data_IF_924655058306
#
_entry.id   IF_924655058306
#
_cell.length_a   1.000
_cell.length_b   1.000
_cell.length_c   1.000
_cell.angle_alpha   90.00
_cell.angle_beta   90.00
_cell.angle_gamma   90.00
#
_symmetry.space_group_name_H-M   'P 1'
#
loop_
_entity.id
_entity.type
_entity.pdbx_description
1 polymer ?
#
# COMPACT_ATOMS: atom_id res chain seq x y z
N UNK A 1 -30.01 25.51 19.67
CA UNK A 1 -29.47 24.88 18.69
C UNK A 1 -28.40 23.80 18.54
N UNK A 2 -29.11 22.56 18.19
CA UNK A 2 -28.83 21.32 18.33
C UNK A 2 -27.57 21.17 18.30
N UNK A 3 -26.95 20.26 18.95
CA UNK A 3 -25.08 19.97 19.00
C UNK A 3 -25.05 18.92 17.25
N UNK A 4 -24.64 19.44 16.82
CA UNK A 4 -23.96 18.54 15.35
C UNK A 4 -24.02 17.44 15.60
N UNK A 5 -22.95 16.92 17.20
CA UNK A 5 -21.95 15.92 17.62
C UNK A 5 -23.98 14.94 18.08
N UNK A 6 -24.76 15.45 18.37
CA UNK A 6 -25.64 14.56 19.00
C UNK A 6 -26.18 13.78 17.79
N UNK A 7 -26.90 14.40 16.45
CA UNK A 7 -27.00 13.80 15.30
C UNK A 7 -26.37 12.71 15.08
N UNK A 8 -25.10 12.62 14.89
CA UNK A 8 -24.40 11.76 14.44
C UNK A 8 -24.50 10.30 15.19
N UNK A 9 -24.79 10.44 16.67
CA UNK A 9 -25.39 9.23 17.40
C UNK A 9 -26.74 8.89 17.46
N UNK A 10 -27.35 9.88 17.38
CA UNK A 10 -29.09 9.59 17.00
C UNK A 10 -29.14 8.67 15.36
N UNK A 11 -28.51 9.28 14.55
CA UNK A 11 -28.39 8.46 13.48
C UNK A 11 -28.09 7.08 13.48
N UNK A 12 -26.86 6.89 14.07
CA UNK A 12 -26.31 5.52 14.47
C UNK A 12 -27.45 4.18 15.42
N UNK A 13 -27.90 5.40 16.32
CA UNK A 13 -29.18 4.80 17.07
C UNK A 13 -30.48 4.59 16.61
N UNK A 14 -30.98 5.30 15.39
CA UNK A 14 -32.16 5.00 14.97
C UNK A 14 -31.75 4.25 13.78
N UNK A 15 -30.86 3.25 13.29
CA UNK A 15 -30.15 2.89 12.63
C UNK A 15 -30.21 1.07 13.19
N UNK A 16 -30.16 1.37 14.51
CA UNK A 16 -30.11 0.00 15.01
C UNK A 16 -31.33 -0.20 15.95
N UNK A 17 -32.80 0.58 15.98
CA UNK A 17 -33.96 0.44 16.22
C UNK A 17 -34.21 1.11 17.87
N UNK A 18 -33.25 1.43 18.37
CA UNK A 18 -33.29 1.76 19.51
C UNK A 18 -33.61 3.62 19.82
N UNK A 19 -34.42 3.92 18.65
CA UNK A 19 -34.81 5.56 19.45
C UNK A 19 -36.13 5.55 18.91
N UNK A 20 -37.28 5.36 19.44
CA UNK A 20 -38.57 5.63 18.96
C UNK A 20 -39.18 7.00 19.68
N UNK A 21 -39.37 8.25 18.71
CA UNK A 21 -40.27 9.15 19.12
C UNK A 21 -39.14 9.98 19.91
N UNK A 22 -38.06 10.28 19.36
CA UNK A 22 -36.98 12.05 20.09
C UNK A 22 -36.71 11.54 21.29
N UNK A 23 -36.58 10.70 22.00
CA UNK A 23 -36.19 10.58 22.96
C UNK A 23 -34.60 9.61 23.02
N UNK A 24 -33.65 10.23 23.81
CA UNK A 24 -32.33 9.55 23.55
C UNK A 24 -32.53 7.99 24.78
N UNK A 25 -31.71 6.59 23.99
CA UNK A 25 -32.16 5.74 24.78
C UNK A 25 -30.34 5.63 25.82
N UNK A 26 -30.75 6.48 26.92
CA UNK A 26 -29.77 6.51 27.70
C UNK A 26 -30.97 6.33 29.03
N UNK A 27 -30.87 4.85 29.41
CA UNK A 27 -30.97 4.11 30.72
C UNK A 27 -31.28 5.50 31.73
N UNK A 28 -32.55 6.30 31.27
CA UNK A 28 -33.38 7.08 32.90
C UNK A 28 -32.29 7.59 33.61
N UNK A 29 -31.17 7.58 33.47
CA UNK A 29 -30.37 8.65 34.70
C UNK A 29 -29.34 9.47 34.36
N UNK A 30 -28.89 9.82 33.67
CA UNK A 30 -27.81 11.07 32.80
C UNK A 30 -28.26 11.58 31.52
N UNK A 31 -28.45 12.37 31.12
CA UNK A 31 -29.12 13.46 30.14
C UNK A 31 -27.48 13.57 30.11
N UNK A 32 -26.91 13.55 28.66
CA UNK A 32 -25.86 14.53 28.05
C UNK A 32 -25.58 15.72 28.35
N UNK A 33 -25.64 16.12 29.45
CA UNK A 33 -25.97 17.60 29.84
C UNK A 33 -24.76 18.24 29.23
N UNK A 34 -23.67 18.36 29.09
CA UNK A 34 -22.92 19.17 28.11
C UNK A 34 -21.85 18.31 27.46
N UNK A 35 -21.14 19.01 26.47
CA UNK A 35 -20.46 18.59 25.78
C UNK A 35 -19.29 17.90 26.36
N UNK A 36 -19.19 18.68 27.25
CA UNK A 36 -17.97 18.76 28.36
C UNK A 36 -17.94 17.08 29.03
N UNK A 37 -19.05 16.75 29.45
CA UNK A 37 -19.48 15.13 30.14
C UNK A 37 -19.22 14.21 29.39
N UNK A 38 -18.93 14.50 27.59
CA UNK A 38 -18.50 13.58 26.68
C UNK A 38 -17.50 13.51 26.33
N UNK A 39 -16.75 14.65 26.65
CA UNK A 39 -15.30 14.50 26.36
C UNK A 39 -14.14 13.98 27.49
N UNK A 40 -15.40 14.14 28.50
CA UNK A 40 -14.22 13.62 29.55
C UNK A 40 -14.02 12.32 29.98
N UNK A 41 -14.92 11.37 29.32
CA UNK A 41 -15.11 9.69 29.27
C UNK A 41 -13.73 8.94 28.20
N UNK A 42 -13.48 10.50 27.06
CA UNK A 42 -13.07 9.60 26.07
C UNK A 42 -11.53 10.16 26.14
N UNK A 43 -11.36 11.21 26.54
CA UNK A 43 -9.71 12.14 26.33
C UNK A 43 -8.97 11.32 27.54
N UNK A 44 -7.47 11.56 27.29
CA UNK A 44 -6.40 11.41 28.46
C UNK A 44 -6.66 12.41 29.38
N UNK A 45 -6.13 12.05 30.43
CA UNK A 45 -6.45 12.53 32.04
C UNK A 45 -6.05 13.95 31.60
N UNK A 46 -5.03 13.87 31.06
CA UNK A 46 -3.78 15.24 31.10
C UNK A 46 -4.75 16.98 30.19
N UNK A 47 -5.55 15.80 29.37
CA UNK A 47 -6.29 16.89 28.52
C UNK A 47 -7.86 16.95 29.27
N UNK A 48 -8.18 16.13 30.23
CA UNK A 48 -9.41 16.57 30.89
C UNK A 48 -9.35 17.32 31.74
N UNK A 49 -7.88 17.59 32.67
CA UNK A 49 -7.81 18.62 33.53
C UNK A 49 -7.59 19.90 33.29
N UNK A 50 -6.65 20.04 31.91
CA UNK A 50 -6.85 20.87 31.01
C UNK A 50 -8.33 21.62 30.81
N UNK A 51 -9.39 20.75 30.09
CA UNK A 51 -10.64 21.04 30.27
C UNK A 51 -11.10 21.57 31.40
N UNK A 52 -11.22 20.93 32.55
CA UNK A 52 -11.47 21.88 33.92
C UNK A 52 -10.94 22.79 34.28
N UNK A 53 -9.83 23.46 33.73
CA UNK A 53 -9.21 24.96 34.51
C UNK A 53 -9.65 25.99 33.31
N UNK A 54 -9.72 25.79 32.01
CA UNK A 54 -10.18 26.78 30.95
C UNK A 54 -11.04 26.39 29.96
N UNK A 55 -12.35 26.88 29.17
CA UNK A 55 -12.81 26.73 28.38
C UNK A 55 -12.21 26.86 27.21
N UNK A 56 -11.52 26.02 26.09
CA UNK A 56 -10.38 25.93 24.95
C UNK A 56 -11.25 26.88 24.18
N UNK A 57 -10.62 27.34 23.27
CA UNK A 57 -11.29 27.77 22.32
C UNK A 57 -11.53 27.13 21.15
N UNK A 58 -12.73 27.27 20.58
CA UNK A 58 -13.38 26.48 19.14
C UNK A 58 -11.96 25.84 18.18
N UNK A 59 -11.10 26.21 18.10
CA UNK A 59 -10.35 25.60 17.13
C UNK A 59 -9.19 24.62 18.00
N UNK A 60 -9.20 24.69 19.30
CA UNK A 60 -8.73 24.00 20.10
C UNK A 60 -9.16 22.49 20.15
N UNK A 61 -10.56 22.91 20.85
CA UNK A 61 -11.56 21.27 19.95
C UNK A 61 -11.56 20.98 18.98
N UNK A 62 -11.66 21.59 17.54
CA UNK A 62 -11.47 20.95 16.83
C UNK A 62 -10.35 20.50 16.59
N UNK A 63 -9.10 20.86 16.81
CA UNK A 63 -7.90 20.00 16.67
C UNK A 63 -7.88 18.50 17.64
N UNK A 64 -8.38 18.41 18.68
CA UNK A 64 -8.24 17.67 19.79
C UNK A 64 -8.66 16.53 18.97
N UNK A 65 -10.61 16.84 18.56
CA UNK A 65 -11.42 16.22 17.59
C UNK A 65 -10.60 15.68 16.66
N UNK A 66 -10.29 15.96 15.46
CA UNK A 66 -9.59 15.94 14.72
C UNK A 66 -8.18 14.74 14.88
N UNK A 67 -7.71 14.80 15.86
CA UNK A 67 -6.53 14.33 16.05
C UNK A 67 -6.90 12.96 17.13
N UNK A 68 -8.04 12.82 17.55
CA UNK A 68 -8.91 11.99 18.35
C UNK A 68 -9.43 10.59 17.53
N UNK A 69 -10.31 11.74 16.37
CA UNK A 69 -10.92 10.97 15.43
C UNK A 69 -9.39 9.91 14.52
N UNK A 70 -8.45 10.31 14.38
CA UNK A 70 -7.36 9.84 13.54
C UNK A 70 -6.76 8.96 14.68
N UNK A 71 -6.29 9.06 15.55
CA UNK A 71 -5.82 7.93 16.28
C UNK A 71 -7.33 6.81 16.22
N UNK A 72 -8.28 6.60 16.43
CA UNK A 72 -9.40 5.89 16.39
C UNK A 72 -9.57 5.33 15.08
N UNK A 73 -8.74 6.05 13.72
CA UNK A 73 -8.97 5.30 12.49
C UNK A 73 -8.01 4.89 12.40
N UNK A 74 -6.74 4.59 12.87
CA UNK A 74 -5.54 4.39 12.77
C UNK A 74 -5.62 2.57 13.22
N UNK A 75 -6.13 2.94 14.73
CA UNK A 75 -6.39 1.56 15.83
C UNK A 75 -7.42 0.90 15.06
N UNK A 76 -8.40 1.30 13.81
CA UNK A 76 -9.01 0.54 13.88
C UNK A 76 -8.27 -0.41 12.08
N UNK A 77 -7.21 0.95 11.43
CA UNK A 77 -6.72 0.05 10.30
C UNK A 77 -6.02 -0.50 10.79
N UNK A 78 -4.94 -0.82 12.20
CA UNK A 78 -4.24 -1.96 12.91
C UNK A 78 -5.03 -3.25 12.93
N UNK A 79 -6.08 -3.23 13.66
CA UNK A 79 -7.25 -4.32 13.77
C UNK A 79 -7.58 -4.58 12.33
N UNK A 80 -7.81 -4.03 11.55
CA UNK A 80 -8.46 -4.83 10.42
C UNK A 80 -6.82 -5.21 9.50
N UNK A 81 -6.09 -4.62 9.50
CA UNK A 81 -4.31 -5.15 8.84
C UNK A 81 -4.34 -6.77 9.65
N UNK A 82 -4.30 -6.39 11.14
CA UNK A 82 -4.07 -8.00 11.79
C UNK A 82 -4.68 -9.45 11.42
N UNK A 83 -6.65 -8.23 11.21
CA UNK A 83 -7.45 -9.62 10.41
C UNK A 83 -6.96 -10.06 9.40
N UNK A 84 -6.79 -9.52 8.19
CA UNK A 84 -6.50 -9.61 6.69
C UNK A 84 -4.89 -10.49 6.86
N UNK A 85 -3.69 -10.35 7.62
CA UNK A 85 -2.67 -11.03 7.68
C UNK A 85 -3.26 -12.31 8.59
N UNK A 86 -4.19 -12.32 9.20
CA UNK A 86 -4.21 -13.72 9.93
C UNK A 86 -5.08 -14.45 8.69
N UNK A 87 -6.30 -14.25 7.86
CA UNK A 87 -6.83 -14.53 6.74
C UNK A 87 -5.84 -14.79 5.58
N UNK A 88 -4.95 -14.04 5.15
CA UNK A 88 -3.57 -14.81 4.05
C UNK A 88 -3.04 -15.70 4.42
N UNK A 89 -2.78 -15.44 5.75
CA UNK A 89 -1.90 -16.71 6.57
C UNK A 89 -2.16 -18.06 6.22
N UNK A 90 -4.00 -17.85 7.16
CA UNK A 90 -4.73 -19.45 7.25
C UNK A 90 -5.15 -20.16 5.43
N UNK A 91 -4.93 -19.13 4.98
CA UNK A 91 -5.58 -19.99 3.09
C UNK A 91 -4.91 -21.14 3.40
N UNK A 92 -2.96 -20.70 2.92
CA UNK A 92 -2.32 -21.47 2.54
C UNK A 92 -1.79 -22.22 3.47
N UNK A 93 -1.75 -22.19 4.76
CA UNK A 93 -1.66 -23.20 6.21
C UNK A 93 -2.46 -24.65 5.62
N UNK A 94 -3.74 -24.32 5.21
CA UNK A 94 -5.29 -25.09 5.70
C UNK A 94 -4.63 -25.76 3.90
N UNK A 95 -4.35 -25.05 2.87
CA UNK A 95 -4.04 -25.83 1.65
C UNK A 95 -2.69 -27.01 1.89
N UNK A 96 -1.97 -26.63 2.62
CA UNK A 96 -0.16 -27.75 3.02
C UNK A 96 -0.82 -28.50 4.32
N UNK A 97 -1.69 -27.80 4.90
CA UNK A 97 -2.23 -29.50 5.47
C UNK A 97 -3.28 -30.19 4.81
N UNK A 98 -4.23 -30.29 4.35
CA UNK A 98 -4.96 -30.75 3.64
C UNK A 98 -4.12 -31.71 2.50
N UNK A 99 -3.14 -31.10 1.54
CA UNK A 99 -2.34 -31.74 1.06
C UNK A 99 -1.84 -32.57 1.86
N UNK A 100 -0.70 -32.27 2.82
CA UNK A 100 -0.30 -33.31 3.62
C UNK A 100 -1.43 -34.19 4.19
N UNK A 101 -2.04 -34.42 4.18
CA UNK A 101 -3.00 -35.53 5.31
C UNK A 101 -3.62 -36.20 3.85
N UNK A 102 -3.39 -35.71 2.64
CA UNK A 102 -3.97 -36.78 1.66
C UNK A 102 -2.39 -37.65 1.31
N UNK A 103 -1.33 -36.73 1.59
CA UNK A 103 -0.28 -37.71 0.70
C UNK A 103 0.16 -38.75 2.06
N UNK A 104 -0.54 -38.83 3.52
CA UNK A 104 -0.45 -39.48 4.48
C UNK A 104 -1.42 -41.17 4.05
N UNK A 105 -2.09 -40.80 3.05
CA UNK A 105 -3.16 -41.89 2.46
C UNK A 105 -2.69 -43.02 1.36
N UNK A 106 -3.05 -44.13 1.81
CA UNK A 106 -2.31 -45.79 1.41
C UNK A 106 -2.59 -45.23 -0.47
N UNK A 107 -2.02 -45.63 -1.26
CA UNK A 107 -1.99 -46.08 -2.65
C UNK A 107 -2.20 -44.80 -3.20
N UNK A 108 -1.68 -43.35 -2.73
CA UNK A 108 -0.95 -42.19 -3.80
C UNK A 108 -0.50 -42.44 -4.90
N UNK A 109 -0.87 -42.51 -5.99
CA UNK A 109 0.56 -42.30 -7.54
C UNK A 109 1.38 -41.71 -7.32
N UNK A 110 2.12 -41.76 -7.53
CA UNK A 110 3.55 -41.18 -7.28
C UNK A 110 3.90 -39.62 -8.15
N UNK A 111 2.87 -40.04 -9.50
CA UNK A 111 2.57 -38.69 -9.98
C UNK A 111 1.90 -37.94 -9.91
N UNK A 112 0.44 -38.09 -8.69
CA UNK A 112 0.14 -37.30 -7.71
C UNK A 112 1.12 -37.17 -6.37
N UNK A 113 1.60 -37.78 -6.08
CA UNK A 113 2.48 -37.29 -4.59
C UNK A 113 3.38 -36.38 -5.27
N UNK A 114 4.01 -36.24 -6.02
CA UNK A 114 5.18 -35.10 -7.01
C UNK A 114 4.28 -34.30 -6.98
N UNK A 115 3.13 -33.63 -7.55
CA UNK A 115 2.02 -32.81 -8.07
C UNK A 115 1.96 -32.11 -6.17
N UNK A 116 1.65 -32.99 -5.50
CA UNK A 116 1.18 -32.36 -3.94
C UNK A 116 2.33 -31.63 -3.15
N UNK A 117 3.72 -32.29 -3.13
CA UNK A 117 4.68 -32.05 -2.84
C UNK A 117 5.43 -30.90 -3.68
N UNK A 118 4.79 -30.55 -4.51
CA UNK A 118 5.47 -29.02 -5.42
C UNK A 118 4.18 -28.18 -5.11
N UNK A 119 2.50 -28.70 -4.44
CA UNK A 119 2.05 -27.66 -4.34
C UNK A 119 2.27 -26.89 -2.74
N UNK A 120 2.93 -28.14 -2.02
CA UNK A 120 3.21 -27.64 -0.60
C UNK A 120 4.40 -26.44 -0.61
N UNK A 121 5.55 -26.94 -1.83
CA UNK A 121 6.75 -26.20 -1.87
C UNK A 121 6.08 -24.71 -2.02
N UNK A 122 5.21 -24.44 -3.00
CA UNK A 122 4.35 -23.45 -3.72
C UNK A 122 3.87 -22.32 -2.63
N UNK A 123 3.21 -23.08 -1.71
CA UNK A 123 2.48 -22.93 -0.77
C UNK A 123 3.21 -21.96 0.70
N UNK A 124 4.41 -22.85 0.54
CA UNK A 124 5.31 -22.37 1.82
C UNK A 124 6.13 -21.08 1.36
N UNK A 125 6.51 -21.00 -0.29
CA UNK A 125 7.30 -20.26 -1.01
C UNK A 125 6.35 -18.96 -0.70
N UNK A 126 5.05 -18.81 -1.05
CA UNK A 126 3.92 -17.93 -0.60
C UNK A 126 4.06 -17.04 0.45
N UNK A 127 4.16 -18.03 1.37
CA UNK A 127 3.91 -17.68 3.01
C UNK A 127 5.73 -17.06 3.37
N UNK A 128 6.51 -17.42 2.58
CA UNK A 128 7.69 -16.96 3.00
C UNK A 128 7.70 -15.32 2.26
N UNK A 129 7.09 -15.04 1.00
CA UNK A 129 7.02 -13.99 0.42
C UNK A 129 6.17 -13.09 1.15
N UNK A 130 4.86 -13.93 1.83
CA UNK A 130 4.21 -12.92 2.08
C UNK A 130 5.12 -12.48 3.66
N UNK A 131 5.55 -13.13 4.58
CA UNK A 131 6.41 -12.45 5.70
C UNK A 131 7.53 -11.58 5.33
N UNK A 132 8.11 -12.05 4.02
CA UNK A 132 9.32 -10.59 3.66
C UNK A 132 8.41 -9.06 3.47
N UNK A 133 7.04 -9.16 2.72
CA UNK A 133 6.19 -8.10 2.09
C UNK A 133 5.73 -7.67 3.48
N UNK A 134 5.67 -8.16 4.57
CA UNK A 134 4.93 -7.65 5.83
C UNK A 134 6.29 -7.18 6.64
N UNK A 135 7.41 -7.53 6.56
CA UNK A 135 8.90 -6.98 7.29
C UNK A 135 9.21 -5.71 6.68
N UNK A 136 9.14 -5.61 5.20
CA UNK A 136 9.28 -4.37 4.05
C UNK A 136 8.34 -3.02 4.64
N UNK A 137 6.68 -3.85 4.76
CA UNK A 137 5.86 -2.63 5.47
C UNK A 137 6.09 -2.10 6.41
N UNK A 138 6.39 -3.14 7.41
CA UNK A 138 7.04 -2.68 9.21
C UNK A 138 8.39 -1.16 8.79
N UNK A 139 9.38 -2.12 8.26
CA UNK A 139 10.50 -1.21 8.08
C UNK A 139 10.49 0.13 7.49
N UNK A 140 9.63 0.77 6.46
CA UNK A 140 9.36 1.27 5.23
C UNK A 140 8.56 2.26 6.12
N UNK A 141 7.70 2.04 6.89
CA UNK A 141 6.64 2.65 8.20
C UNK A 141 7.73 3.50 9.37
N UNK A 142 8.61 2.78 9.92
CA UNK A 142 9.50 3.06 11.12
C UNK A 142 10.53 4.11 10.71
N UNK A 143 10.42 4.73 9.35
CA UNK A 143 11.63 5.73 9.10
C UNK A 143 13.12 5.55 9.29
N UNK A 144 13.50 3.96 9.13
CA UNK A 144 15.19 3.83 9.34
C UNK A 144 15.28 3.64 8.26
N UNK A 145 14.84 4.39 7.00
CA UNK A 145 16.33 3.69 5.94
C UNK A 145 17.46 4.88 5.44
N UNK A 146 18.64 4.46 5.49
CA UNK A 146 19.55 5.27 4.97
C UNK A 146 19.26 5.16 3.30
N UNK A 147 19.36 6.78 2.79
CA UNK A 147 19.79 6.83 1.96
C UNK A 147 20.49 7.80 1.32
N UNK A 148 20.91 7.57 0.16
CA UNK A 148 21.82 7.83 -0.48
C UNK A 148 21.82 8.51 -1.59
N UNK A 149 22.76 9.07 -2.61
CA UNK A 149 22.35 9.74 -3.83
C UNK A 149 22.69 8.45 -5.01
N UNK A 150 21.41 8.19 -5.71
CA UNK A 150 20.90 7.49 -6.52
C UNK A 150 20.68 7.78 -7.85
N UNK A 151 21.11 7.13 -9.23
CA UNK A 151 21.02 6.56 -10.49
C UNK A 151 19.67 6.48 -10.47
N UNK A 152 18.75 6.97 -11.11
CA UNK A 152 17.33 5.99 -11.29
C UNK A 152 17.60 4.73 -12.30
N UNK A 153 17.95 5.20 -13.98
CA UNK A 153 18.56 4.97 -14.89
C UNK A 153 19.01 3.52 -14.16
N UNK A 154 20.44 3.60 -13.63
CA UNK A 154 21.07 2.88 -13.31
C UNK A 154 20.72 1.41 -12.21
N UNK A 155 19.90 1.93 -11.71
CA UNK A 155 19.13 1.02 -10.88
C UNK A 155 17.76 0.27 -11.59
N UNK A 156 17.20 1.06 -12.51
CA UNK A 156 16.49 -0.02 -13.77
C UNK A 156 17.07 -1.10 -14.78
N UNK A 157 18.14 -0.73 -14.88
CA UNK A 157 18.93 -1.49 -16.22
C UNK A 157 19.21 -2.38 -15.13
N UNK A 158 19.91 -2.54 -13.79
CA UNK A 158 20.14 -3.48 -13.11
C UNK A 158 18.94 -4.78 -12.93
N UNK A 159 17.87 -3.83 -12.33
CA UNK A 159 16.41 -4.33 -12.49
C UNK A 159 15.82 -5.49 -13.55
N UNK A 160 16.15 -4.74 -14.66
CA UNK A 160 15.80 -5.34 -16.24
C UNK A 160 16.44 -6.90 -16.21
N UNK A 161 17.87 -6.57 -15.67
CA UNK A 161 18.95 -7.96 -16.30
C UNK A 161 18.39 -9.02 -15.05
N UNK A 162 17.91 -8.68 -13.57
CA UNK A 162 17.71 -9.63 -12.92
C UNK A 162 16.15 -10.23 -13.43
N UNK A 163 15.28 -9.53 -13.92
CA UNK A 163 14.05 -9.98 -14.41
C UNK A 163 13.69 -10.32 -15.51
N UNK A 164 14.65 -9.87 -16.53
CA UNK A 164 14.72 -10.56 -18.22
C UNK A 164 13.70 -11.78 -18.54
N UNK A 165 15.01 -12.85 -17.94
CA UNK A 165 14.36 -14.05 -18.20
C UNK A 165 12.88 -14.50 -17.42
N UNK A 166 12.67 -13.94 -16.25
CA UNK A 166 11.06 -14.43 -15.89
C UNK A 166 10.26 -13.78 -16.59
N UNK A 167 10.57 -12.44 -17.50
CA UNK A 167 9.41 -11.88 -18.10
C UNK A 167 9.80 -12.07 -19.65
N UNK A 168 10.67 -13.24 -20.01
CA UNK A 168 11.07 -13.63 -21.51
C UNK A 168 9.97 -14.94 -21.54
N UNK A 169 10.28 -15.92 -20.11
CA UNK A 169 9.35 -17.05 -19.98
C UNK A 169 7.85 -16.57 -19.72
N UNK A 170 7.42 -15.63 -19.87
CA UNK A 170 5.83 -14.84 -19.56
C UNK A 170 5.59 -14.27 -20.86
N UNK A 171 6.67 -14.34 -22.09
CA UNK A 171 6.21 -13.33 -23.47
C UNK A 171 6.36 -12.02 -23.16
N UNK A 172 6.34 -11.52 -22.43
CA UNK A 172 6.49 -10.91 -22.21
C UNK A 172 8.17 -9.51 -22.63
N UNK A 173 8.57 -8.75 -23.03
CA UNK A 173 9.04 -7.86 -23.22
C UNK A 173 9.46 -6.66 -22.16
N UNK A 174 10.55 -6.38 -21.75
CA UNK A 174 11.10 -5.15 -20.88
C UNK A 174 12.00 -4.30 -21.42
N UNK A 175 11.24 -2.95 -21.60
CA UNK A 175 12.19 -1.88 -22.38
C UNK A 175 11.96 -0.65 -21.47
N UNK A 176 13.48 -0.01 -21.21
CA UNK A 176 13.54 0.97 -20.28
C UNK A 176 14.24 2.05 -21.09
N UNK A 177 13.37 3.04 -20.78
CA UNK A 177 13.69 4.13 -21.63
C UNK A 177 13.51 5.54 -20.66
N UNK A 178 14.54 6.74 -21.14
CA UNK A 178 15.16 8.06 -20.75
C UNK A 178 15.81 8.08 -19.74
N UNK A 179 16.10 9.07 -19.34
CA UNK A 179 17.02 9.65 -17.74
C UNK A 179 16.24 10.33 -16.84
N UNK A 180 17.09 10.60 -15.64
CA UNK A 180 16.75 12.00 -15.00
C UNK A 180 17.93 12.38 -14.12
N UNK A 181 17.90 13.51 -13.71
CA UNK A 181 18.72 13.33 -12.66
C UNK A 181 18.55 12.36 -11.47
N UNK A 182 19.63 12.59 -10.34
CA UNK A 182 20.03 11.49 -9.66
C UNK A 182 18.69 12.05 -8.29
N UNK A 183 18.60 11.12 -7.56
CA UNK A 183 17.88 11.49 -6.08
C UNK A 183 18.24 11.14 -5.39
N UNK A 184 18.05 11.25 -3.88
CA UNK A 184 18.24 10.91 -2.83
C UNK A 184 17.04 9.86 -2.28
N UNK A 185 17.96 8.26 -2.38
CA UNK A 185 16.87 7.25 -2.16
C UNK A 185 17.16 6.04 -1.40
N UNK A 186 17.21 5.03 -1.29
CA UNK A 186 17.31 3.67 -0.98
C UNK A 186 17.51 2.47 -2.60
N UNK A 187 18.56 1.99 -2.98
CA UNK A 187 18.69 1.23 -3.78
C UNK A 187 17.90 0.08 -4.08
N UNK A 188 17.73 -0.44 -2.58
CA UNK A 188 17.12 -1.65 -2.42
C UNK A 188 15.52 -1.63 -2.45
N UNK A 189 15.06 -0.11 -1.85
CA UNK A 189 13.80 0.01 -1.79
C UNK A 189 13.05 0.76 -2.96
N UNK A 190 14.25 1.21 -3.77
CA UNK A 190 13.70 1.56 -5.39
C UNK A 190 13.60 0.17 -6.20
N UNK A 191 14.69 -0.35 -6.20
CA UNK A 191 14.62 -1.60 -7.07
C UNK A 191 13.24 -2.59 -6.43
N UNK A 192 13.08 -2.99 -5.09
CA UNK A 192 11.96 -3.41 -4.89
C UNK A 192 10.28 -2.97 -5.51
N UNK A 193 10.76 -1.44 -5.41
CA UNK A 193 9.20 -0.64 -6.41
C UNK A 193 9.35 -1.12 -7.61
N UNK A 194 10.69 -0.86 -8.47
CA UNK A 194 10.11 -1.50 -9.94
C UNK A 194 10.38 -3.19 -9.80
N UNK A 195 10.53 -4.08 -9.14
CA UNK A 195 10.11 -5.34 -9.19
C UNK A 195 8.77 -5.99 -9.16
N UNK A 196 7.97 -4.94 -7.95
CA UNK A 196 6.83 -5.21 -7.53
C UNK A 196 5.92 -4.59 -8.84
N UNK A 197 6.30 -3.20 -9.25
CA UNK A 197 5.29 -2.84 -10.40
C UNK A 197 5.56 -3.96 -11.55
N UNK A 198 6.84 -4.14 -12.08
CA UNK A 198 7.03 -4.70 -12.89
C UNK A 198 6.56 -6.10 -13.45
N UNK A 199 6.42 -6.62 -11.77
CA UNK A 199 5.73 -8.08 -11.97
C UNK A 199 4.04 -7.76 -11.75
N UNK A 200 3.63 -6.89 -11.47
CA UNK A 200 2.13 -6.40 -11.61
C UNK A 200 1.73 -5.91 -13.11
N UNK A 201 2.70 -5.13 -13.33
CA UNK A 201 2.68 -5.10 -15.24
C UNK A 201 2.74 -6.72 -15.92
N UNK A 202 3.99 -7.09 -15.83
CA UNK A 202 3.90 -8.29 -16.32
C UNK A 202 2.52 -9.25 -16.29
N UNK A 203 1.90 -9.74 -15.44
CA UNK A 203 0.69 -10.21 -15.27
C UNK A 203 -0.74 -9.76 -16.26
N UNK A 204 -0.91 -8.58 -16.32
CA UNK A 204 -1.56 -7.76 -17.15
C UNK A 204 -1.45 -7.67 -18.45
N UNK A 205 0.05 -7.30 -19.01
CA UNK A 205 0.06 -6.92 -20.57
C UNK A 205 0.29 -8.12 -21.22
N UNK A 206 0.39 -7.72 -22.42
CA UNK A 206 -0.59 -8.88 -23.58
C UNK A 206 1.17 -8.63 -24.19
N UNK A 207 1.98 -7.80 -24.11
CA UNK A 207 3.48 -8.52 -24.96
C UNK A 207 4.58 -7.69 -24.19
N UNK A 208 4.17 -5.94 -24.05
CA UNK A 208 4.81 -5.15 -23.53
C UNK A 208 4.79 -4.84 -22.01
N UNK A 209 6.03 -4.73 -21.03
CA UNK A 209 6.05 -3.64 -20.28
C UNK A 209 7.21 -2.35 -20.37
N UNK A 210 7.15 -1.14 -20.22
CA UNK A 210 7.91 -0.23 -20.16
C UNK A 210 8.34 0.34 -19.29
N UNK A 211 9.58 0.79 -19.02
CA UNK A 211 9.85 1.85 -17.62
C UNK A 211 10.06 3.29 -18.02
N UNK A 212 9.88 4.17 -17.82
CA UNK A 212 10.18 5.70 -18.53
C UNK A 212 10.51 6.41 -17.59
N UNK A 213 12.03 6.97 -17.74
CA UNK A 213 12.24 7.55 -16.79
C UNK A 213 12.20 9.33 -17.51
N UNK A 214 11.45 9.93 -16.29
CA UNK A 214 12.03 11.28 -16.92
C UNK A 214 12.02 12.49 -16.07
N UNK A 215 12.45 13.79 -16.11
CA UNK A 215 12.31 15.03 -15.13
C UNK A 215 11.17 15.70 -15.00
N UNK A 216 10.56 15.82 -14.61
CA UNK A 216 9.07 17.20 -14.04
C UNK A 216 9.42 17.74 -13.36
N UNK A 217 9.33 19.08 -13.07
CA UNK A 217 9.53 19.94 -12.36
C UNK A 217 9.69 19.36 -11.08
N UNK A 218 11.28 19.30 -10.95
CA UNK A 218 11.95 19.35 -9.53
C UNK A 218 11.91 17.39 -9.35
N UNK A 219 11.26 17.10 -9.96
CA UNK A 219 11.18 15.44 -9.75
C UNK A 219 11.74 14.59 -10.62
N UNK A 220 12.54 13.42 -10.21
CA UNK A 220 12.74 12.77 -11.13
C UNK A 220 11.43 11.31 -11.01
N UNK A 221 11.18 11.04 -12.19
CA UNK A 221 10.09 10.09 -12.43
C UNK A 221 10.23 9.49 -12.99
N UNK A 222 9.69 7.97 -12.48
CA UNK A 222 9.61 6.70 -13.34
C UNK A 222 8.23 6.10 -13.22
N UNK A 223 7.99 5.78 -14.52
CA UNK A 223 6.72 4.88 -14.97
C UNK A 223 6.76 3.83 -15.29
N UNK A 224 6.17 2.73 -14.47
CA UNK A 224 5.80 1.38 -14.98
C UNK A 224 4.61 1.01 -15.80
N UNK A 225 4.67 0.91 -17.12
CA UNK A 225 3.56 1.32 -18.47
C UNK A 225 3.40 -0.49 -19.03
N UNK A 226 2.47 -1.00 -18.93
CA UNK A 226 1.75 -1.91 -19.19
C UNK A 226 0.69 -2.16 -20.73
N UNK A 227 0.92 -2.82 -21.43
CA UNK A 227 -0.30 -2.93 -22.69
C UNK A 227 -1.89 -3.71 -22.34
N UNK A 228 -1.63 -4.15 -20.97
CA UNK A 228 -2.93 -4.33 -21.10
C UNK A 228 -4.27 -4.26 -20.58
N UNK A 229 -5.74 -4.53 -20.08
CA UNK A 229 -6.42 -3.80 -19.92
C UNK A 229 -6.83 -2.89 -19.12
N UNK A 230 -6.01 -1.94 -18.13
CA UNK A 230 -6.05 -1.44 -17.45
C UNK A 230 -6.88 -1.87 -16.20
N UNK A 231 -7.13 -1.25 -15.06
CA UNK A 231 -8.30 -1.47 -13.91
C UNK A 231 -9.21 -0.95 -14.21
N UNK A 232 -9.79 -0.83 -15.12
CA UNK A 232 -11.31 -0.12 -15.55
C UNK A 232 -11.58 1.03 -14.61
N UNK A 233 -12.84 1.01 -14.43
CA UNK A 233 -13.48 2.22 -13.27
C UNK A 233 -13.35 2.03 -12.30
N UNK A 234 -12.52 1.39 -11.91
CA UNK A 234 -12.05 1.63 -10.31
C UNK A 234 -11.23 3.03 -9.56
N UNK A 235 -11.70 3.17 -8.94
CA UNK A 235 -10.59 4.55 -8.04
C UNK A 235 -9.39 3.74 -7.81
N UNK A 236 -8.53 4.68 -8.48
CA UNK A 236 -7.26 4.49 -8.35
C UNK A 236 -6.30 4.43 -6.83
N UNK A 237 -7.37 5.21 -6.00
CA UNK A 237 -6.34 5.52 -4.61
C UNK A 237 -6.79 4.14 -4.11
N UNK A 238 -7.57 3.35 -4.14
CA UNK A 238 -7.61 1.86 -3.46
C UNK A 238 -6.72 0.76 -4.06
N UNK A 239 -6.27 0.94 -5.35
CA UNK A 239 -5.29 -0.08 -5.72
C UNK A 239 -3.90 0.12 -4.50
N UNK A 240 -3.57 1.17 -4.27
CA UNK A 240 -2.46 1.01 -2.99
C UNK A 240 -2.59 1.00 -1.63
N UNK A 241 -4.03 0.20 -1.04
CA UNK A 241 -4.68 -0.40 0.03
C UNK A 241 -3.80 -1.97 0.02
N UNK A 242 -3.84 -1.75 1.58
CA UNK A 242 -3.07 -3.34 1.64
C UNK A 242 -3.81 -4.26 1.72
N UNK A 243 -3.67 -5.52 1.02
CA UNK A 243 -4.54 -7.01 0.38
C UNK A 243 -5.81 -6.23 -0.25
N UNK A 244 -5.69 -5.10 -1.05
CA UNK A 244 -6.69 -4.75 -1.87
C UNK A 244 -6.07 -5.26 -3.21
N UNK A 245 -7.55 -5.81 -3.82
CA UNK A 245 -7.38 -6.63 -5.17
C UNK A 245 -8.80 -6.65 -5.72
N UNK A 246 -8.86 -6.06 -7.35
CA UNK A 246 -9.35 -5.47 -8.19
C UNK A 246 -10.09 -6.91 -8.27
N UNK A 247 -11.68 -6.86 -8.32
CA UNK A 247 -12.31 -7.68 -8.40
C UNK A 247 -11.61 -9.74 -9.12
N UNK A 248 -12.07 -10.45 -7.47
CA UNK A 248 -11.64 -11.80 -7.54
C UNK A 248 -12.44 -12.53 -9.26
N UNK A 249 -13.16 -12.24 -9.39
CA UNK A 249 -13.80 -13.01 -11.06
C UNK A 249 -13.33 -12.45 -12.28
N UNK A 250 -12.12 -11.78 -12.38
CA UNK A 250 -11.84 -11.21 -13.67
C UNK A 250 -10.56 -12.08 -14.27
N UNK A 251 -9.61 -12.65 -13.24
CA UNK A 251 -8.29 -13.34 -13.03
C UNK A 251 -8.39 -14.28 -12.01
N UNK A 252 -9.06 -15.50 -12.88
CA UNK A 252 -8.79 -16.53 -12.20
C UNK A 252 -7.24 -17.37 -13.08
N UNK A 253 -6.02 -16.66 -13.39
CA UNK A 253 -5.28 -17.43 -13.25
C UNK A 253 -4.10 -18.53 -12.65
N UNK A 254 -4.50 -19.76 -12.58
CA UNK A 254 -4.36 -20.53 -11.84
C UNK A 254 -2.56 -20.19 -11.71
N UNK A 255 -2.06 -20.40 -10.34
CA UNK A 255 -1.05 -19.87 -9.86
C UNK A 255 -0.15 -19.11 -9.28
N UNK A 256 -0.86 -18.74 -8.88
CA UNK A 256 0.40 -16.97 -9.06
C UNK A 256 -0.71 -16.28 -7.78
N UNK A 257 -0.37 -16.51 -6.47
CA UNK A 257 -1.26 -15.77 -5.56
C UNK A 257 -0.24 -14.30 -5.04
N UNK A 258 -0.89 -13.01 -5.28
CA UNK A 258 -0.27 -11.94 -4.68
C UNK A 258 -0.75 -11.56 -3.80
N UNK A 259 -0.49 -11.61 -2.77
CA UNK A 259 -0.42 -11.07 -1.43
C UNK A 259 -1.03 -9.94 -1.19
N UNK A 260 -1.57 -9.09 -2.41
CA UNK A 260 -1.82 -7.67 -2.26
C UNK A 260 -1.20 -6.69 -1.67
N UNK A 261 -0.25 -6.77 -1.26
CA UNK A 261 0.45 -6.09 -0.47
C UNK A 261 1.84 -5.42 -1.31
N UNK A 262 1.55 -5.70 -2.86
CA UNK A 262 2.88 -5.40 -3.83
C UNK A 262 2.50 -3.79 -3.87
N UNK A 263 1.46 -3.49 -4.10
CA UNK A 263 1.22 -2.00 -4.40
C UNK A 263 1.09 -0.78 -2.74
N UNK A 264 0.69 -1.28 -2.15
CA UNK A 264 0.99 -1.24 -0.88
C UNK A 264 2.66 -1.00 -0.56
N UNK A 265 3.42 -1.87 -0.71
CA UNK A 265 5.01 -1.95 -0.31
C UNK A 265 5.19 -0.25 -1.04
N UNK A 266 5.01 -0.59 -2.13
CA UNK A 266 4.94 0.71 -3.44
C UNK A 266 4.85 2.04 -2.71
N UNK A 267 3.51 2.28 -2.13
CA UNK A 267 3.22 3.04 -1.32
C UNK A 267 4.20 3.99 -0.40
N UNK A 268 4.07 2.72 0.22
CA UNK A 268 5.23 2.78 1.62
C UNK A 268 6.69 2.98 1.51
N UNK A 269 7.57 2.79 1.00
CA UNK A 269 8.79 2.47 -0.06
C UNK A 269 8.95 4.26 -0.40
N UNK A 270 7.79 4.33 -1.49
CA UNK A 270 7.66 5.81 -1.97
C UNK A 270 7.78 7.15 -1.08
N UNK A 271 6.77 6.67 -0.18
CA UNK A 271 6.76 7.94 0.78
C UNK A 271 7.63 7.58 2.33
N UNK A 272 8.36 6.87 2.04
CA UNK A 272 9.80 6.60 3.00
C UNK A 272 10.35 7.65 2.42
N UNK A 273 10.81 7.87 1.51
CA UNK A 273 11.21 8.93 0.36
C UNK A 273 11.30 9.65 -0.01
N UNK A 274 10.14 10.36 0.44
CA UNK A 274 9.34 11.74 0.70
C UNK A 274 8.97 12.18 -1.15
N UNK A 275 8.28 10.69 -1.85
CA UNK A 275 8.33 10.60 -2.80
C UNK A 275 6.09 10.80 -3.02
N UNK A 276 5.90 10.72 -4.73
CA UNK A 276 4.59 10.15 -4.59
C UNK A 276 4.72 9.37 -5.55
N UNK A 277 3.65 8.24 -5.65
CA UNK A 277 2.48 7.43 -6.52
C UNK A 277 1.47 7.23 -6.68
N UNK A 278 1.21 7.35 -7.98
CA UNK A 278 0.06 7.25 -8.60
C UNK A 278 -0.47 6.63 -9.89
N UNK A 279 -1.55 6.16 -9.70
CA UNK A 279 -2.13 4.90 -10.75
C UNK A 279 -3.18 5.59 -12.13
N UNK A 280 -2.57 5.14 -13.12
CA UNK A 280 -3.70 6.00 -14.19
C UNK A 280 -3.92 4.75 -15.35
N UNK A 281 -5.69 4.99 -16.01
CA UNK A 281 -5.48 4.23 -17.26
C UNK A 281 -4.94 4.66 -18.40
N UNK A 282 -4.46 4.00 -19.48
CA UNK A 282 -4.13 4.72 -20.57
C UNK A 282 -5.55 4.64 -21.66
N UNK A 283 -5.25 5.50 -22.22
CA UNK A 283 -6.64 5.95 -23.14
C UNK A 283 -6.89 4.45 -24.40
N UNK A 284 -5.69 4.08 -24.87
CA UNK A 284 -5.87 2.95 -25.58
C UNK A 284 -5.57 1.71 -25.11
N UNK A 285 -5.89 1.19 -23.77
CA UNK A 285 -5.89 0.15 -23.21
C UNK A 285 -4.37 0.16 -22.00
N UNK A 286 -3.92 -0.20 -21.26
CA UNK A 286 -3.13 -0.66 -20.52
C UNK A 286 -3.09 0.42 -18.95
N UNK A 287 -1.71 0.21 -18.30
CA UNK A 287 -2.09 1.13 -17.17
C UNK A 287 -0.91 1.45 -17.00
N UNK A 288 -0.62 2.39 -16.23
CA UNK A 288 0.77 3.40 -15.46
C UNK A 288 1.23 3.68 -14.50
N UNK A 289 1.64 3.29 -13.56
CA UNK A 289 2.18 3.32 -12.50
C UNK A 289 3.44 4.20 -12.10
N UNK A 290 3.02 5.67 -11.63
CA UNK A 290 4.07 6.35 -11.73
C UNK A 290 4.60 6.94 -11.03
N UNK A 291 5.88 7.06 -10.27
CA UNK A 291 6.45 7.67 -8.80
C UNK A 291 7.12 8.45 -9.63
N UNK A 292 7.36 9.90 -8.54
CA UNK A 292 7.69 10.67 -8.88
C UNK A 292 8.75 10.27 -7.02
N UNK A 293 10.22 11.20 -7.63
CA UNK A 293 10.92 11.32 -6.06
C UNK A 293 11.73 12.77 -6.35
N UNK A 294 11.71 13.51 -5.31
CA UNK A 294 13.12 14.29 -5.19
C UNK A 294 13.93 14.19 -6.43
N UNK A 295 14.54 15.48 -6.83
CA UNK A 295 15.35 15.28 -7.98
C UNK A 295 16.65 15.89 -6.80
N UNK A 296 17.90 15.44 -6.43
CA UNK A 296 18.96 16.28 -6.45
C UNK A 296 19.74 17.02 -7.10
N UNK A 297 20.02 18.46 -6.80
CA UNK A 297 20.87 19.45 -7.98
C UNK A 297 22.26 18.36 -8.58
N UNK A 298 22.22 19.06 -9.78
CA UNK A 298 23.55 18.19 -10.10
C UNK A 298 24.87 18.37 -9.52
N UNK A 299 25.56 17.50 -9.24
CA UNK A 299 26.88 17.92 -8.72
C UNK A 299 27.84 18.41 -8.98
N UNK A 300 28.30 19.71 -8.15
CA UNK A 300 29.18 20.18 -8.61
C UNK A 300 30.30 19.94 -8.80
N UNK A 301 30.80 19.75 -10.46
CA UNK A 301 32.05 19.19 -11.01
C UNK A 301 31.88 19.63 -12.80
N UNK A 302 31.57 20.06 -13.18
CA UNK A 302 31.16 20.94 -14.87
C UNK A 302 31.18 22.42 -14.74
N UNK A 303 31.71 23.29 -13.96
CA UNK A 303 31.82 24.59 -14.08
C UNK A 303 33.14 24.39 -14.77
N UNK A 304 33.23 23.63 -16.00
CA UNK A 304 34.84 23.89 -16.84
C UNK A 304 34.07 25.92 -17.63
N UNK A 305 34.73 26.85 -16.54
CA UNK A 305 35.15 28.30 -16.84
C UNK A 305 35.80 27.95 -18.61
N UNK A 306 34.99 28.50 -19.28
CA UNK A 306 35.77 28.91 -20.54
C UNK A 306 35.83 30.55 -20.47
N UNK A 307 37.25 30.72 -19.85
CA UNK A 307 37.63 31.68 -19.92
C UNK A 307 38.45 31.96 -21.22
N UNK A 308 38.12 33.10 -21.90
CA UNK A 308 38.62 33.50 -23.32
C UNK A 308 39.62 33.89 -23.17
N UNK A 309 40.88 32.67 -23.92
CA UNK A 309 41.68 33.56 -24.98
C UNK A 309 41.77 34.89 -25.86
N UNK A 310 42.14 36.19 -25.23
CA UNK A 310 42.18 36.82 -26.50
C UNK A 310 43.30 36.86 -27.35
#
# INVERSE_FOLDING_TARGET
MANPHCDTKHQAARRAGACENGGCACDGKERCSTAEEFYARELPPAVIEYFKKEHPPREVMDFIVDNVNELLTEEARQAQFVSDVSHEIRTPLTAIRGTAETLLDVGVPEELQRRFLAQIINECDRLTRLANDLLTLQKAEGQDMELSRLNLRAVADNCALLMGELLEERGCRLEICGEAPDVNGNADAINQILVNLIENASRYSKERVRVEINYVNGYSVFAVVDDGPGFGDEDPSHLFDRFYRADQSRVRHKGSGNSGLGLAIVKALTTAMSGTVEAVNLPNAGAAFIVALPSLPPKDGSAETEEGEE
#
